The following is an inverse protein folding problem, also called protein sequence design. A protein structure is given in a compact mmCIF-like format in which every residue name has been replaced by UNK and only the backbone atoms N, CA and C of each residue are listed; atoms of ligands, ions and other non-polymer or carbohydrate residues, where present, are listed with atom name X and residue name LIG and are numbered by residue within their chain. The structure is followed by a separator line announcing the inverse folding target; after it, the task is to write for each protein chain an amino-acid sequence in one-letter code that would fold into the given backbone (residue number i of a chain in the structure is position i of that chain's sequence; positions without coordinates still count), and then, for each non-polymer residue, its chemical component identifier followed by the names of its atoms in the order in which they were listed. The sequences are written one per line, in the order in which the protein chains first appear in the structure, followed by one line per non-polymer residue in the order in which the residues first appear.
data_IF_368268583511
#
_entry.id   IF_368268583511
#
_cell.length_a   1.000
_cell.length_b   1.000
_cell.length_c   1.000
_cell.angle_alpha   90.00
_cell.angle_beta   90.00
_cell.angle_gamma   90.00
#
_symmetry.space_group_name_H-M   'P 1'
#
loop_
_entity.id
_entity.type
_entity.pdbx_description
1 polymer ?
#
# COMPACT_ATOMS: atom_id res chain seq x y z
N UNK A 1 14.54 -15.16 -11.51
CA UNK A 1 13.93 -13.48 -11.47
C UNK A 1 12.65 -13.45 -10.58
N UNK A 2 12.79 -12.00 -10.24
CA UNK A 2 11.64 -11.43 -9.12
C UNK A 2 9.94 -12.03 -9.28
N UNK A 3 9.50 -12.43 -8.88
CA UNK A 3 8.24 -12.50 -8.96
C UNK A 3 7.04 -11.87 -9.29
N UNK A 4 6.08 -12.13 -10.32
CA UNK A 4 5.30 -10.78 -10.80
C UNK A 4 4.15 -11.06 -10.25
N UNK A 5 3.76 -9.90 -9.30
CA UNK A 5 2.47 -9.49 -8.75
C UNK A 5 1.52 -9.22 -9.77
N UNK A 6 0.47 -9.86 -9.59
CA UNK A 6 -0.96 -9.24 -10.64
C UNK A 6 -1.76 -8.45 -10.04
N UNK A 7 -2.32 -7.18 -9.90
CA UNK A 7 -2.95 -6.46 -9.41
C UNK A 7 -4.76 -6.45 -10.34
N UNK A 8 -4.91 -6.80 -11.15
CA UNK A 8 -6.33 -6.48 -11.81
C UNK A 8 -6.26 -5.03 -12.62
N UNK A 9 -7.31 -5.09 -12.96
CA UNK A 9 -7.47 -3.46 -13.79
C UNK A 9 -7.23 -2.58 -12.49
N UNK A 10 -7.52 -2.39 -11.47
CA UNK A 10 -7.18 -1.52 -10.47
C UNK A 10 -5.80 -1.06 -10.55
N UNK A 11 -4.88 -2.19 -11.01
CA UNK A 11 -3.66 -1.97 -11.02
C UNK A 11 -3.03 -2.05 -9.30
N UNK A 12 -1.63 -1.90 -9.35
CA UNK A 12 -0.96 -2.20 -7.72
C UNK A 12 -1.46 -1.18 -6.84
N UNK A 13 -1.69 -1.45 -5.70
CA UNK A 13 -2.08 -0.73 -4.72
C UNK A 13 -0.67 0.67 -4.11
N UNK A 14 -1.09 2.13 -4.35
CA UNK A 14 -0.26 3.14 -3.85
C UNK A 14 -0.81 3.95 -2.53
N UNK A 15 -0.02 4.39 -2.22
CA UNK A 15 -0.04 5.51 -0.88
C UNK A 15 -0.89 6.39 -1.96
N UNK A 16 -1.84 6.94 -1.38
CA UNK A 16 -2.94 8.20 -2.00
C UNK A 16 -2.06 9.43 -1.97
N UNK A 17 -1.54 9.79 -1.18
CA UNK A 17 -0.39 10.73 -0.74
C UNK A 17 0.93 11.09 -1.94
N UNK A 18 1.89 10.51 -1.27
CA UNK A 18 3.47 9.87 -1.97
C UNK A 18 3.49 9.26 -3.13
N UNK A 19 2.23 8.52 -3.45
CA UNK A 19 2.42 7.22 -4.29
C UNK A 19 3.42 6.38 -4.45
N UNK A 20 3.98 5.93 -3.60
CA UNK A 20 4.66 4.76 -3.23
C UNK A 20 3.49 3.76 -3.35
N UNK A 21 4.18 2.63 -4.33
CA UNK A 21 3.59 1.25 -4.11
C UNK A 21 3.40 0.52 -2.45
N UNK A 22 2.80 -0.36 -2.39
CA UNK A 22 2.68 -1.41 -1.68
C UNK A 22 4.14 -2.21 -1.34
N UNK A 23 4.60 -2.19 -0.17
CA UNK A 23 5.69 -2.91 0.25
C UNK A 23 5.32 -3.32 1.65
N UNK A 24 6.24 -4.82 1.94
CA UNK A 24 6.37 -5.06 3.70
C UNK A 24 6.77 -4.21 4.48
N UNK A 25 7.09 -3.05 4.47
CA UNK A 25 7.37 -2.07 5.40
C UNK A 25 6.04 -0.87 5.43
N UNK A 26 4.69 -1.46 5.17
CA UNK A 26 3.91 -1.15 5.26
C UNK A 26 2.72 -0.96 6.43
N UNK A 27 3.02 -0.23 7.12
CA UNK A 27 2.05 -0.86 8.55
C UNK A 27 0.53 -1.23 8.36
N UNK A 28 0.41 -2.22 8.35
CA UNK A 28 -1.24 -2.48 8.70
C UNK A 28 -2.13 -2.16 9.97
N UNK A 29 -3.09 -1.49 9.83
CA UNK A 29 -3.95 -0.77 10.88
C UNK A 29 -5.79 -1.54 10.97
N UNK A 30 -6.29 -1.15 12.12
CA UNK A 30 -7.93 -1.58 11.42
C UNK A 30 -8.03 -3.16 11.22
N UNK A 31 -7.47 -3.94 11.96
CA UNK A 31 -7.79 -5.35 11.14
C UNK A 31 -7.16 -5.75 9.67
N UNK A 32 -6.21 -4.76 9.64
CA UNK A 32 -5.86 -4.89 8.15
C UNK A 32 -6.65 -4.36 7.25
N UNK A 33 -7.76 -3.62 7.44
CA UNK A 33 -8.73 -2.77 6.69
C UNK A 33 -7.63 -1.65 5.67
N UNK A 34 -6.95 -1.13 6.82
CA UNK A 34 -6.44 0.40 6.35
C UNK A 34 -4.50 -0.05 6.71
N UNK A 35 -4.10 0.91 6.06
CA UNK A 35 -1.97 0.82 6.21
C UNK A 35 -1.43 2.25 6.53
N UNK A 36 -0.80 2.74 6.94
CA UNK A 36 0.33 3.63 7.18
C UNK A 36 1.57 3.43 6.52
N UNK A 37 1.44 4.58 5.47
CA UNK A 37 3.00 4.69 4.53
C UNK A 37 3.94 4.43 5.46
N UNK A 38 5.06 3.60 5.09
CA UNK A 38 6.13 4.23 5.70
C UNK A 38 7.51 5.32 5.16
N UNK A 39 6.91 5.82 4.33
CA UNK A 39 7.36 7.03 3.47
C UNK A 39 6.99 8.24 3.76
N UNK A 40 5.64 8.53 4.29
CA UNK A 40 5.04 9.84 4.27
C UNK A 40 3.87 9.96 5.59
N UNK A 41 3.92 8.61 6.18
CA UNK A 41 3.20 8.18 7.71
C UNK A 41 1.51 8.73 7.20
N UNK A 42 1.30 8.87 5.90
CA UNK A 42 -0.16 9.37 5.87
C UNK A 42 -0.80 7.53 5.66
N UNK A 43 -1.71 7.94 6.26
CA UNK A 43 -2.78 6.57 6.88
C UNK A 43 -3.85 6.34 5.27
N UNK A 44 -4.23 5.48 4.34
CA UNK A 44 -5.31 4.90 3.99
C UNK A 44 -6.87 5.56 4.44
N UNK A 45 -7.61 5.94 3.97
CA UNK A 45 -8.67 6.97 4.40
C UNK A 45 -9.70 5.65 4.56
N UNK A 46 -10.36 5.63 5.50
CA UNK A 46 -11.69 4.67 6.03
C UNK A 46 -12.99 4.61 4.88
#
# INVERSE_FOLDING_TARGET
EPPLANFGETGPVRCHRCKAYMCSFMQFIDGGKRFICCYCEAATDG
#
